data_IF_764171035860
#
_entry.id   IF_764171035860
#
_cell.length_a   1.000
_cell.length_b   1.000
_cell.length_c   1.000
_cell.angle_alpha   90.00
_cell.angle_beta   90.00
_cell.angle_gamma   90.00
#
_symmetry.space_group_name_H-M   'P 1'
#
loop_
_entity.id
_entity.type
_entity.pdbx_description
1 polymer ?
#
# COMPACT_ATOMS: atom_id res chain seq x y z
N UNK A 1 -11.25 22.51 1.25
CA UNK A 1 -10.64 21.51 2.20
C UNK A 1 -9.18 21.33 1.29
N UNK A 2 -8.04 21.30 1.54
CA UNK A 2 -6.65 21.14 0.86
C UNK A 2 -6.12 19.73 0.99
N UNK A 3 -6.79 18.52 0.28
CA UNK A 3 -5.49 17.31 0.49
C UNK A 3 -4.55 17.73 1.24
N UNK A 4 -4.31 16.50 1.73
CA UNK A 4 -2.57 16.78 2.65
C UNK A 4 -1.69 16.22 1.59
N UNK A 5 -0.85 17.13 0.92
CA UNK A 5 -0.19 16.96 -0.09
C UNK A 5 1.03 15.66 0.52
N UNK A 6 0.60 14.78 0.39
CA UNK A 6 1.77 13.86 -0.19
C UNK A 6 1.95 13.44 -1.12
N UNK A 7 3.70 13.14 -0.77
CA UNK A 7 4.71 13.93 -0.17
C UNK A 7 5.40 15.25 -0.49
N UNK A 8 5.84 15.55 0.35
CA UNK A 8 7.09 17.13 -0.09
C UNK A 8 8.35 17.21 0.41
N UNK A 9 9.16 16.19 -0.02
CA UNK A 9 10.99 17.09 -0.01
C UNK A 9 11.67 16.04 -1.00
N UNK A 10 11.37 17.08 -1.86
CA UNK A 10 12.54 16.26 -3.45
C UNK A 10 12.14 14.59 -3.86
N UNK A 11 10.25 14.51 -4.43
CA UNK A 11 9.70 13.51 -4.86
C UNK A 11 10.53 12.63 -5.22
N UNK A 12 11.17 13.03 -6.44
CA UNK A 12 12.03 11.81 -7.07
C UNK A 12 13.17 11.02 -6.00
N UNK A 13 13.61 11.98 -5.16
CA UNK A 13 14.13 11.37 -4.13
C UNK A 13 13.99 10.30 -2.79
N UNK A 14 12.26 10.46 -2.84
CA UNK A 14 11.74 9.87 -1.97
C UNK A 14 10.79 9.26 -2.48
N UNK A 15 10.69 8.66 -3.54
CA UNK A 15 10.38 7.25 -4.82
C UNK A 15 11.22 6.52 -4.80
N UNK A 16 12.86 7.04 -4.98
CA UNK A 16 14.00 6.48 -5.09
C UNK A 16 14.31 5.71 -3.84
N UNK A 17 14.48 6.48 -2.43
CA UNK A 17 14.37 6.22 -1.38
C UNK A 17 13.47 4.74 -1.00
N UNK A 18 12.23 5.00 -1.25
CA UNK A 18 11.35 4.05 -0.64
C UNK A 18 11.78 2.92 -1.56
N UNK A 19 11.99 2.95 -3.21
CA UNK A 19 12.25 1.44 -3.97
C UNK A 19 13.28 0.91 -3.68
N UNK A 20 14.46 1.57 -3.06
CA UNK A 20 15.45 1.19 -2.60
C UNK A 20 15.53 0.26 -1.42
N UNK A 21 14.95 0.49 -0.18
CA UNK A 21 14.82 0.09 0.81
C UNK A 21 13.62 -0.66 0.88
N UNK A 22 12.57 -0.53 -0.19
CA UNK A 22 11.86 -2.19 -0.56
C UNK A 22 12.75 -3.43 -1.29
N UNK A 23 13.48 -2.87 -2.30
CA UNK A 23 14.32 -3.78 -3.04
C UNK A 23 15.99 -4.30 -2.64
N UNK A 24 15.98 -3.34 -0.97
CA UNK A 24 17.58 -3.94 -0.11
C UNK A 24 17.30 -5.15 0.36
N UNK A 25 16.19 -6.10 0.32
CA UNK A 25 16.18 -7.24 0.84
C UNK A 25 16.26 -8.57 0.33
N UNK A 26 17.09 -9.47 0.57
CA UNK A 26 17.84 -10.66 0.30
C UNK A 26 16.37 -11.13 -0.17
N UNK A 27 15.93 -11.71 -1.74
CA UNK A 27 14.54 -11.89 -2.17
C UNK A 27 13.80 -11.20 -3.15
N UNK A 28 14.04 -9.58 -2.35
CA UNK A 28 13.03 -9.23 -2.86
C UNK A 28 12.89 -8.33 -4.56
N UNK A 29 12.00 -8.40 -4.94
CA UNK A 29 11.27 -8.14 -6.30
C UNK A 29 11.18 -6.78 -7.05
N UNK A 30 11.19 -5.99 -7.72
CA UNK A 30 10.45 -5.08 -8.13
C UNK A 30 9.04 -4.46 -7.89
N UNK A 31 8.11 -5.62 -7.67
CA UNK A 31 6.66 -5.88 -7.87
C UNK A 31 6.63 -5.28 -5.91
N UNK A 32 7.85 -5.54 -5.64
CA UNK A 32 7.84 -5.15 -3.62
C UNK A 32 8.22 -3.32 -4.00
N UNK A 33 8.44 -2.78 -4.64
CA UNK A 33 8.10 -1.42 -4.75
C UNK A 33 6.92 -0.91 -5.22
N UNK A 34 6.14 -2.04 -5.79
CA UNK A 34 5.34 -1.50 -6.32
C UNK A 34 4.22 -1.28 -5.59
N UNK A 35 3.24 -0.02 -5.45
CA UNK A 35 1.89 0.78 -4.36
C UNK A 35 0.78 -0.39 -4.56
N UNK A 36 0.69 -0.41 -3.21
CA UNK A 36 -0.10 -1.89 -2.72
C UNK A 36 -1.61 -1.31 -2.66
N UNK A 37 -1.56 -0.25 -2.32
CA UNK A 37 -2.78 0.69 -1.58
C UNK A 37 -3.09 1.73 -2.73
N UNK A 38 -4.62 2.14 -2.88
CA UNK A 38 -5.43 2.87 -3.60
C UNK A 38 -6.44 3.81 -2.79
N UNK A 39 -5.89 5.01 -3.05
CA UNK A 39 -6.52 6.04 -1.86
C UNK A 39 -7.12 6.76 -2.96
N UNK A 40 -8.69 6.62 -2.77
CA UNK A 40 -9.84 7.33 -3.74
C UNK A 40 -10.74 8.29 -2.66
N UNK A 41 -11.24 9.61 -3.16
CA UNK A 41 -11.99 10.22 -2.98
C UNK A 41 -13.66 9.80 -2.97
N UNK A 42 -14.27 9.43 -1.90
CA UNK A 42 -15.71 9.12 -2.11
C UNK A 42 -16.90 9.96 -1.07
N UNK A 43 -17.87 10.59 -1.58
CA UNK A 43 -18.51 11.23 -0.93
C UNK A 43 -17.90 12.37 0.15
N UNK A 44 -16.88 13.16 -0.22
CA UNK A 44 -16.09 13.67 1.03
C UNK A 44 -15.27 12.90 2.18
N UNK A 45 -15.32 11.55 1.77
CA UNK A 45 -14.24 10.61 2.63
C UNK A 45 -13.36 9.90 1.70
N UNK A 46 -12.22 10.29 2.29
CA UNK A 46 -11.10 9.56 1.71
C UNK A 46 -11.08 7.65 2.50
N UNK A 47 -11.10 7.06 0.84
CA UNK A 47 -11.37 5.74 1.31
C UNK A 47 -10.03 5.12 0.66
N UNK A 48 -9.59 4.16 1.66
CA UNK A 48 -8.09 3.62 1.57
C UNK A 48 -8.68 2.30 1.02
N UNK A 49 -8.25 1.46 -0.24
CA UNK A 49 -8.15 -0.04 -0.21
C UNK A 49 -7.17 -0.69 -0.81
N UNK A 50 -6.78 -1.68 -0.77
CA UNK A 50 -5.79 -2.80 -1.02
C UNK A 50 -6.01 -2.65 -3.03
N UNK A 51 -5.10 -2.29 -3.70
CA UNK A 51 -4.95 -2.14 -5.00
C UNK A 51 -4.85 -4.16 -5.26
N UNK A 52 -6.04 -4.34 -6.39
CA UNK A 52 -6.56 -5.62 -6.76
C UNK A 52 -5.11 -6.38 -6.79
N UNK A 53 -4.12 -5.74 -7.37
CA UNK A 53 -3.09 -6.19 -7.65
C UNK A 53 -2.21 -6.64 -6.61
N UNK A 54 -2.42 -6.35 -5.60
CA UNK A 54 -1.40 -6.46 -4.41
C UNK A 54 -1.28 -8.16 -3.96
N UNK A 55 -0.16 -8.40 -3.84
CA UNK A 55 0.60 -10.22 -3.90
C UNK A 55 0.15 -10.36 -2.16
N UNK A 56 -0.06 -9.58 -1.22
CA UNK A 56 -0.23 -9.98 -0.45
C UNK A 56 -1.43 -8.88 0.34
N UNK A 57 -2.68 -9.57 0.79
CA UNK A 57 -3.41 -8.90 1.66
C UNK A 57 -3.60 -8.74 2.92
N UNK A 58 -3.65 -7.75 3.65
CA UNK A 58 -3.48 -7.57 5.17
C UNK A 58 -4.48 -9.34 5.63
N UNK A 59 -4.35 -9.43 6.87
CA UNK A 59 -5.19 -10.66 7.19
C UNK A 59 -6.06 -9.69 8.22
N UNK A 60 -7.43 -10.54 8.66
CA UNK A 60 -8.57 -10.27 8.91
C UNK A 60 -8.23 -9.62 10.61
N UNK A 61 -8.48 -8.40 10.38
CA UNK A 61 -8.14 -7.75 11.97
C UNK A 61 -9.04 -8.50 12.85
N UNK A 62 -8.25 -8.05 14.41
CA UNK A 62 -8.64 -9.24 15.33
C UNK A 62 -10.58 -8.35 16.02
N UNK A 63 -10.76 -9.69 16.15
CA UNK A 63 -11.86 -10.41 16.16
C UNK A 63 -13.04 -9.84 14.68
N UNK A 64 -12.66 -10.40 13.63
CA UNK A 64 -12.86 -10.90 12.54
C UNK A 64 -12.90 -12.21 12.67
N UNK A 65 -14.18 -12.82 13.00
CA UNK A 65 -14.14 -14.19 12.31
C UNK A 65 -14.06 -15.11 11.25
N UNK A 66 -12.63 -14.92 10.53
CA UNK A 66 -11.72 -15.63 9.47
C UNK A 66 -12.72 -17.62 9.66
N UNK A 67 -13.87 -17.28 9.09
CA UNK A 67 -14.50 -18.54 8.47
C UNK A 67 -13.03 -18.95 7.70
N UNK A 68 -12.85 -20.43 7.99
CA UNK A 68 -11.74 -21.35 6.97
C UNK A 68 -12.08 -21.51 5.74
N UNK A 69 -11.49 -20.44 5.00
CA UNK A 69 -11.49 -20.62 3.67
C UNK A 69 -10.54 -22.01 3.66
N UNK A 70 -10.57 -22.79 3.63
CA UNK A 70 -9.97 -24.69 3.32
C UNK A 70 -10.15 -24.44 1.46
N UNK A 71 -9.19 -24.44 0.95
CA UNK A 71 -8.57 -24.75 -0.23
C UNK A 71 -7.87 -25.51 -0.36
#
# INVERSE_FOLDING_TARGET
MSTPDHPSADDETFEEKRHDQLTAAPDATEADAAPRIEVSEHDGNTRIDIAPDAPVRPGPGPGVETGDDES
#
